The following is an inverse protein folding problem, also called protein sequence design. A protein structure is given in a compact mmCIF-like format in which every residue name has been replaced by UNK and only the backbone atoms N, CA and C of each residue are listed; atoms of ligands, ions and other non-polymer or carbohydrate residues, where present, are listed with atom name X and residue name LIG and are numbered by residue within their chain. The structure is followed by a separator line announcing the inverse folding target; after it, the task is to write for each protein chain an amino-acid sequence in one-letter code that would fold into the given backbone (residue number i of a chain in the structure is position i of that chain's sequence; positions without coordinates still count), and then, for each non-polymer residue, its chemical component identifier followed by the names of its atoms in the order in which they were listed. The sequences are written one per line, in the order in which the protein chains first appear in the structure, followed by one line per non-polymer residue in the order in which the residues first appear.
data_IF_094832327859
#
_entry.id   IF_094832327859
#
_cell.length_a   1.000
_cell.length_b   1.000
_cell.length_c   1.000
_cell.angle_alpha   90.00
_cell.angle_beta   90.00
_cell.angle_gamma   90.00
#
_symmetry.space_group_name_H-M   'P 1'
#
loop_
_entity.id
_entity.type
_entity.pdbx_description
1 polymer ?
#
# COMPACT_ATOMS: atom_id res chain seq x y z
N UNK A 1 9.69 -21.00 -66.46
CA UNK A 1 10.80 -20.64 -65.12
C UNK A 1 10.55 -19.99 -64.05
N UNK A 2 9.94 -20.38 -63.40
CA UNK A 2 10.11 -19.31 -62.42
C UNK A 2 11.80 -19.01 -61.72
N UNK A 3 12.01 -17.79 -61.82
CA UNK A 3 13.45 -17.67 -61.02
C UNK A 3 12.58 -17.77 -59.53
N UNK A 4 13.43 -18.61 -59.24
CA UNK A 4 13.90 -19.17 -57.31
C UNK A 4 14.58 -17.76 -56.86
N UNK A 5 13.94 -16.98 -56.72
CA UNK A 5 14.66 -16.37 -55.83
C UNK A 5 14.99 -17.03 -54.56
N UNK A 6 15.94 -16.75 -53.92
CA UNK A 6 16.80 -17.48 -53.08
C UNK A 6 16.35 -17.55 -52.03
N UNK A 7 15.18 -17.77 -51.06
CA UNK A 7 14.48 -17.42 -49.90
C UNK A 7 15.40 -17.10 -48.82
N UNK A 8 15.64 -15.91 -48.31
CA UNK A 8 16.46 -15.15 -47.84
C UNK A 8 16.38 -15.41 -45.93
N UNK A 9 16.90 -16.45 -45.85
CA UNK A 9 17.20 -16.53 -44.83
C UNK A 9 18.20 -16.17 -43.68
N UNK A 10 17.22 -16.03 -42.35
CA UNK A 10 18.50 -14.97 -41.38
C UNK A 10 18.26 -15.75 -40.25
N UNK A 11 19.47 -15.53 -39.65
CA UNK A 11 19.69 -16.13 -38.37
C UNK A 11 19.84 -15.61 -36.97
N UNK A 12 19.49 -15.99 -36.48
CA UNK A 12 19.03 -15.25 -34.64
C UNK A 12 18.94 -16.04 -33.52
N UNK A 13 20.09 -16.05 -32.63
CA UNK A 13 20.19 -17.04 -31.33
C UNK A 13 19.52 -18.53 -31.96
N UNK A 14 20.38 -18.77 -32.74
CA UNK A 14 20.20 -20.30 -33.16
C UNK A 14 19.29 -20.62 -33.53
N UNK A 15 17.97 -19.72 -34.42
CA UNK A 15 16.87 -19.85 -34.92
C UNK A 15 16.66 -19.30 -36.20
N UNK A 16 16.59 -19.79 -37.27
CA UNK A 16 16.35 -19.70 -38.48
C UNK A 16 14.90 -19.37 -39.12
N UNK A 17 14.86 -17.88 -39.67
CA UNK A 17 13.95 -16.91 -39.78
C UNK A 17 14.02 -16.77 -41.30
N UNK A 18 12.83 -17.09 -42.01
CA UNK A 18 12.05 -16.29 -43.45
C UNK A 18 10.93 -15.13 -43.47
N UNK A 19 11.03 -14.26 -44.32
CA UNK A 19 10.14 -13.46 -44.62
C UNK A 19 8.56 -13.93 -45.24
N UNK A 20 7.52 -13.87 -44.75
CA UNK A 20 6.30 -14.43 -45.87
C UNK A 20 6.31 -13.62 -47.19
N UNK A 21 6.07 -13.69 -47.91
CA UNK A 21 5.63 -13.81 -49.52
C UNK A 21 5.21 -12.23 -49.97
N UNK A 22 4.44 -11.62 -48.59
CA UNK A 22 3.86 -10.29 -48.43
C UNK A 22 4.58 -9.41 -47.15
N UNK A 23 6.07 -9.58 -46.71
CA UNK A 23 6.62 -9.46 -45.84
C UNK A 23 7.12 -7.64 -46.52
N UNK A 24 6.76 -6.57 -45.51
CA UNK A 24 7.10 -5.51 -45.75
C UNK A 24 7.93 -4.96 -44.89
N UNK A 25 8.24 -5.35 -43.75
CA UNK A 25 8.91 -5.61 -42.55
C UNK A 25 10.84 -6.20 -43.09
N UNK A 26 11.50 -5.12 -42.63
CA UNK A 26 13.03 -6.03 -42.58
C UNK A 26 12.97 -6.91 -41.78
N UNK A 27 14.50 -7.58 -41.53
CA UNK A 27 14.71 -8.67 -40.49
C UNK A 27 15.30 -7.64 -39.13
N UNK A 28 15.61 -6.70 -39.06
CA UNK A 28 16.07 -5.59 -38.29
C UNK A 28 14.89 -5.04 -37.31
N UNK A 29 13.70 -4.95 -38.26
CA UNK A 29 12.69 -4.29 -38.13
C UNK A 29 11.91 -5.68 -36.66
N UNK A 30 11.70 -6.73 -37.50
CA UNK A 30 11.25 -8.08 -37.17
C UNK A 30 12.46 -8.23 -35.36
N UNK A 31 13.57 -7.81 -35.56
CA UNK A 31 14.27 -8.44 -34.33
C UNK A 31 14.03 -7.35 -33.42
N UNK A 32 13.80 -6.00 -33.67
CA UNK A 32 13.62 -4.92 -32.44
C UNK A 32 11.39 -5.13 -32.00
N UNK A 33 10.70 -5.77 -32.99
CA UNK A 33 9.51 -5.71 -32.35
C UNK A 33 9.23 -7.15 -31.57
N UNK A 34 10.15 -8.18 -31.74
CA UNK A 34 10.69 -9.20 -30.56
C UNK A 34 11.33 -8.67 -29.66
N UNK A 35 12.37 -7.96 -29.60
CA UNK A 35 12.83 -7.64 -28.33
C UNK A 35 11.22 -6.26 -27.36
N UNK A 36 10.74 -5.54 -28.22
CA UNK A 36 9.61 -4.55 -27.70
C UNK A 36 8.55 -6.00 -26.71
N UNK A 37 8.02 -6.85 -27.82
CA UNK A 37 7.29 -7.98 -27.49
C UNK A 37 7.80 -8.49 -26.05
N UNK A 38 9.09 -8.65 -26.11
CA UNK A 38 9.52 -9.30 -25.01
C UNK A 38 9.39 -8.63 -23.96
N UNK A 39 10.11 -7.47 -23.95
CA UNK A 39 9.96 -6.35 -22.62
C UNK A 39 8.87 -6.19 -22.14
N UNK A 40 7.96 -6.07 -23.56
CA UNK A 40 6.06 -5.69 -22.75
C UNK A 40 5.79 -6.78 -21.88
N UNK A 41 6.04 -7.89 -22.28
CA UNK A 41 5.74 -9.12 -21.25
C UNK A 41 6.44 -9.61 -20.02
N UNK A 42 7.51 -9.43 -20.07
CA UNK A 42 8.35 -9.07 -19.14
C UNK A 42 7.74 -8.47 -17.97
N UNK A 43 7.71 -7.49 -18.42
CA UNK A 43 7.25 -6.08 -17.46
C UNK A 43 6.00 -6.27 -16.74
N UNK A 44 5.21 -6.69 -18.00
CA UNK A 44 3.03 -7.22 -17.56
C UNK A 44 3.31 -8.12 -16.38
N UNK A 45 4.51 -9.47 -16.25
CA UNK A 45 4.55 -10.19 -15.38
C UNK A 45 4.31 -9.15 -13.60
N UNK A 46 5.24 -7.91 -13.28
CA UNK A 46 5.11 -7.35 -12.58
C UNK A 46 4.36 -6.16 -12.19
N UNK A 47 3.65 -5.41 -13.51
CA UNK A 47 2.97 -4.08 -14.14
C UNK A 47 1.92 -4.77 -15.12
N UNK A 48 0.74 -5.09 -14.65
CA UNK A 48 -0.01 -6.05 -15.56
C UNK A 48 -0.69 -5.02 -16.01
N UNK A 49 -0.72 -3.66 -16.49
CA UNK A 49 -1.08 -2.28 -16.91
C UNK A 49 0.11 -2.01 -18.18
N UNK A 50 0.87 -2.14 -18.05
CA UNK A 50 1.86 -2.47 -19.38
C UNK A 50 1.48 -2.45 -20.56
N UNK A 51 0.69 -3.85 -20.47
CA UNK A 51 0.23 -4.19 -21.55
C UNK A 51 -1.40 -3.20 -22.20
N UNK A 52 -2.05 -3.14 -21.78
CA UNK A 52 -2.92 -1.91 -21.79
C UNK A 52 -1.94 -0.20 -21.94
N UNK A 53 -0.62 -0.01 -21.40
CA UNK A 53 -0.14 1.33 -21.55
C UNK A 53 0.39 1.31 -22.91
N UNK A 54 0.80 0.04 -22.98
CA UNK A 54 1.49 0.09 -24.40
C UNK A 54 1.13 -0.77 -25.25
N UNK A 55 -0.69 -1.17 -25.33
CA UNK A 55 -0.82 -1.81 -26.40
C UNK A 55 -1.12 -1.88 -27.95
N UNK A 56 -1.00 0.00 -28.35
CA UNK A 56 -0.21 0.41 -29.50
C UNK A 56 0.82 -0.26 -30.21
N UNK A 57 2.15 -0.18 -29.28
CA UNK A 57 3.14 -1.19 -29.75
C UNK A 57 3.59 -2.61 -29.31
N UNK A 58 2.73 -3.26 -28.93
CA UNK A 58 2.30 -4.23 -28.91
C UNK A 58 1.35 -5.00 -30.16
N UNK A 59 0.61 -4.15 -30.54
CA UNK A 59 -0.03 -4.44 -31.75
C UNK A 59 0.76 -4.12 -32.86
N UNK A 60 1.80 -3.24 -32.95
CA UNK A 60 2.67 -2.88 -33.91
C UNK A 60 3.54 -3.97 -33.88
N UNK A 61 4.59 -4.65 -33.09
CA UNK A 61 5.56 -5.63 -32.69
C UNK A 61 4.79 -6.58 -32.98
N UNK A 62 3.84 -7.61 -32.89
CA UNK A 62 2.89 -8.13 -32.86
C UNK A 62 2.43 -8.62 -35.15
N UNK A 63 2.07 -7.45 -35.34
CA UNK A 63 2.22 -7.16 -36.75
C UNK A 63 3.36 -7.39 -37.41
N UNK A 64 4.35 -6.69 -36.96
CA UNK A 64 6.01 -6.75 -37.83
C UNK A 64 6.41 -8.33 -37.62
N UNK A 65 6.32 -8.72 -36.17
CA UNK A 65 6.42 -10.60 -36.13
C UNK A 65 5.95 -11.13 -37.25
N UNK A 66 4.24 -10.75 -36.73
CA UNK A 66 3.41 -11.60 -38.08
C UNK A 66 3.96 -11.77 -39.55
N UNK A 67 4.84 -11.24 -40.17
CA UNK A 67 5.01 -11.15 -41.28
C UNK A 67 6.31 -12.28 -41.26
N UNK A 68 6.98 -12.98 -40.26
CA UNK A 68 7.82 -13.69 -40.34
C UNK A 68 7.38 -15.11 -40.21
N UNK A 69 7.92 -16.36 -40.25
CA UNK A 69 7.87 -17.28 -40.34
C UNK A 69 9.28 -18.20 -39.75
N UNK A 70 9.03 -19.43 -38.52
CA UNK A 70 10.33 -20.20 -38.87
C UNK A 70 10.97 -20.58 -39.97
N UNK A 71 12.21 -20.62 -40.47
CA UNK A 71 13.17 -21.27 -41.98
C UNK A 71 13.64 -22.15 -41.64
N UNK A 72 13.78 -23.12 -40.33
CA UNK A 72 14.45 -24.35 -40.51
C UNK A 72 13.20 -25.22 -40.99
N UNK A 73 13.98 -25.82 -41.58
CA UNK A 73 13.79 -27.48 -42.93
C UNK A 73 12.47 -28.24 -41.78
N UNK A 74 13.16 -28.71 -40.31
CA UNK A 74 12.42 -29.32 -39.00
C UNK A 74 11.64 -28.75 -38.34
N UNK A 75 11.30 -27.68 -38.97
CA UNK A 75 10.06 -26.85 -37.62
C UNK A 75 8.94 -26.89 -38.06
N UNK A 76 8.10 -27.93 -36.59
CA UNK A 76 6.84 -28.01 -36.88
C UNK A 76 6.55 -27.45 -35.58
N UNK A 77 5.54 -26.38 -35.97
CA UNK A 77 4.20 -26.15 -34.56
C UNK A 77 4.28 -27.53 -34.12
N UNK A 78 3.51 -27.41 -32.81
CA UNK A 78 3.23 -28.17 -31.77
C UNK A 78 1.65 -28.05 -31.87
N UNK A 79 1.67 -30.01 -32.11
CA UNK A 79 0.08 -30.01 -32.07
C UNK A 79 -0.76 -29.54 -30.56
N UNK A 80 -2.03 -29.34 -30.47
CA UNK A 80 -2.90 -28.93 -29.26
C UNK A 80 -2.52 -30.28 -28.04
N UNK A 81 -2.41 -31.42 -28.67
CA UNK A 81 -2.62 -32.45 -27.81
C UNK A 81 -0.72 -32.43 -27.55
N UNK A 82 0.15 -32.01 -28.12
CA UNK A 82 1.40 -32.13 -27.85
C UNK A 82 2.02 -31.05 -26.57
N UNK A 83 0.66 -30.15 -26.50
CA UNK A 83 1.02 -28.72 -25.72
C UNK A 83 0.15 -29.32 -24.65
N UNK A 84 -1.16 -30.18 -24.52
CA UNK A 84 -1.50 -30.61 -23.73
C UNK A 84 -0.57 -31.61 -22.84
N UNK A 85 -0.12 -32.87 -23.58
CA UNK A 85 0.76 -33.70 -23.01
C UNK A 85 2.08 -33.08 -21.81
N UNK A 86 2.63 -31.48 -22.63
CA UNK A 86 3.44 -31.01 -22.06
C UNK A 86 3.26 -29.77 -20.45
N UNK A 87 1.88 -29.62 -20.60
CA UNK A 87 1.40 -28.89 -19.64
C UNK A 87 1.06 -29.68 -18.47
N UNK A 88 0.76 -31.03 -18.59
CA UNK A 88 0.05 -31.56 -17.53
C UNK A 88 1.34 -32.67 -17.13
N UNK A 89 2.56 -32.66 -17.82
CA UNK A 89 4.11 -33.35 -17.22
C UNK A 89 4.28 -32.05 -16.47
N UNK A 90 4.02 -30.49 -16.37
CA UNK A 90 4.69 -29.32 -15.79
C UNK A 90 3.20 -29.47 -14.72
N UNK A 91 2.39 -29.75 -14.99
CA UNK A 91 1.21 -30.11 -13.73
C UNK A 91 1.60 -31.23 -12.65
N UNK A 92 1.98 -31.83 -13.00
CA UNK A 92 2.65 -33.30 -12.34
C UNK A 92 3.78 -33.01 -11.76
N UNK A 93 4.72 -32.24 -12.15
CA UNK A 93 6.09 -31.72 -11.54
C UNK A 93 5.49 -30.68 -10.31
N UNK A 94 4.72 -29.98 -10.38
CA UNK A 94 4.04 -28.36 -9.32
C UNK A 94 3.61 -29.64 -8.53
N UNK A 95 2.94 -30.31 -9.22
CA UNK A 95 1.77 -31.15 -7.73
C UNK A 95 2.91 -32.04 -6.86
N UNK A 96 3.65 -32.77 -7.70
CA UNK A 96 4.65 -33.51 -6.72
C UNK A 96 5.34 -32.61 -5.57
N UNK A 97 5.80 -31.36 -6.37
CA UNK A 97 7.02 -30.25 -5.35
C UNK A 97 5.84 -29.79 -4.37
N UNK A 98 4.15 -29.77 -4.63
CA UNK A 98 3.68 -29.40 -3.35
C UNK A 98 3.79 -30.02 -2.32
N UNK A 99 3.46 -31.25 -3.16
CA UNK A 99 2.75 -32.83 -2.01
C UNK A 99 4.54 -33.10 -1.03
N UNK A 100 5.41 -32.35 -1.71
CA UNK A 100 6.54 -32.62 -1.18
C UNK A 100 7.09 -31.49 0.13
N UNK A 101 6.81 -30.06 -0.58
CA UNK A 101 6.32 -29.24 0.69
C UNK A 101 5.43 -29.55 1.86
N UNK A 102 4.19 -29.86 1.33
CA UNK A 102 3.14 -30.00 2.41
C UNK A 102 3.32 -31.11 3.30
N UNK A 103 4.01 -32.31 3.23
CA UNK A 103 4.57 -33.18 3.90
C UNK A 103 6.11 -32.97 4.88
N UNK A 104 6.48 -31.66 4.76
CA UNK A 104 8.28 -30.84 5.16
C UNK A 104 6.78 -30.37 6.60
N UNK A 105 6.33 -29.57 5.90
CA UNK A 105 5.49 -28.49 6.66
C UNK A 105 4.99 -29.27 7.79
N UNK A 106 3.93 -30.32 7.38
CA UNK A 106 3.42 -31.23 8.52
C UNK A 106 4.49 -31.54 9.61
N UNK A 107 5.67 -32.24 9.04
CA UNK A 107 6.77 -32.56 10.00
C UNK A 107 7.42 -31.04 10.63
N UNK A 108 7.49 -29.96 10.23
CA UNK A 108 7.96 -29.13 10.72
C UNK A 108 7.07 -28.34 11.66
N UNK A 109 5.82 -28.63 11.74
CA UNK A 109 4.77 -28.32 12.52
C UNK A 109 5.19 -28.74 13.72
N UNK A 110 5.56 -29.85 14.13
CA UNK A 110 5.81 -31.00 15.50
C UNK A 110 6.80 -30.01 16.23
N UNK A 111 8.24 -29.36 15.38
CA UNK A 111 8.73 -28.51 16.18
C UNK A 111 8.36 -27.34 16.44
N UNK A 112 7.10 -26.95 16.15
CA UNK A 112 7.07 -25.71 16.06
C UNK A 112 6.80 -25.20 18.34
N UNK A 113 7.43 -23.59 18.34
CA UNK A 113 7.79 -23.59 20.11
C UNK A 113 7.10 -21.93 20.11
N UNK A 114 6.06 -21.83 20.33
CA UNK A 114 5.51 -20.46 20.62
C UNK A 114 6.54 -19.59 21.49
N UNK A 115 7.06 -19.61 22.45
CA UNK A 115 8.06 -19.05 23.03
C UNK A 115 9.17 -18.97 22.17
N UNK A 116 9.61 -19.90 21.04
CA UNK A 116 10.88 -19.14 20.31
C UNK A 116 10.29 -18.33 19.56
N UNK A 117 9.39 -18.76 18.82
CA UNK A 117 8.69 -17.79 18.07
C UNK A 117 8.57 -16.06 18.16
N UNK A 118 7.85 -16.11 19.52
CA UNK A 118 7.71 -14.86 20.27
C UNK A 118 9.17 -14.12 20.23
N UNK A 119 10.20 -15.10 21.05
CA UNK A 119 11.85 -14.42 20.89
C UNK A 119 11.94 -13.96 20.03
N UNK A 120 11.51 -14.70 18.99
CA UNK A 120 12.83 -14.51 17.21
C UNK A 120 11.89 -12.86 16.72
N UNK A 121 10.60 -13.17 16.98
CA UNK A 121 9.59 -11.49 16.90
C UNK A 121 10.01 -10.58 17.25
N UNK A 122 10.20 -10.47 18.96
CA UNK A 122 11.54 -9.78 19.62
C UNK A 122 12.80 -9.27 19.24
N UNK A 123 13.72 -10.29 18.77
CA UNK A 123 14.57 -10.26 18.49
C UNK A 123 15.01 -9.37 17.15
N UNK A 124 13.60 -9.69 15.96
CA UNK A 124 14.14 -8.75 15.11
C UNK A 124 13.48 -7.02 15.11
N UNK A 125 12.61 -6.95 16.18
CA UNK A 125 12.08 -5.59 16.98
C UNK A 125 13.29 -4.91 17.17
N UNK A 126 14.13 -5.90 18.47
CA UNK A 126 14.83 -5.10 18.94
C UNK A 126 15.88 -4.79 18.43
N UNK A 127 16.59 -5.47 17.20
CA UNK A 127 17.45 -5.08 16.19
C UNK A 127 17.26 -4.15 15.48
N UNK A 128 15.62 -4.10 15.41
CA UNK A 128 15.79 -3.11 14.13
C UNK A 128 15.17 -1.42 15.07
N UNK A 129 15.15 -1.84 16.55
CA UNK A 129 15.57 -0.23 17.02
C UNK A 129 16.88 -0.53 17.84
N UNK A 130 17.34 -1.62 17.71
CA UNK A 130 19.05 -0.91 17.97
C UNK A 130 19.35 -0.21 17.34
N UNK A 131 19.37 -0.17 15.52
CA UNK A 131 19.85 -0.22 14.31
C UNK A 131 20.09 1.19 14.22
N UNK A 132 18.53 1.88 14.26
CA UNK A 132 17.79 3.18 14.61
C UNK A 132 18.73 4.11 15.81
N UNK A 133 18.46 3.44 16.81
CA UNK A 133 19.95 3.89 17.57
C UNK A 133 21.37 4.49 17.63
N UNK A 134 21.60 3.36 17.28
CA UNK A 134 23.37 3.47 16.36
C UNK A 134 23.40 4.53 15.50
N UNK A 135 22.31 4.54 14.26
CA UNK A 135 22.53 5.75 13.83
C UNK A 135 21.96 7.26 14.20
N UNK A 136 20.76 7.23 15.02
CA UNK A 136 20.52 8.08 15.77
C UNK A 136 21.92 9.29 16.77
N UNK A 137 22.59 7.92 17.59
CA UNK A 137 24.01 8.50 18.33
C UNK A 137 24.68 8.96 17.09
N UNK A 138 25.16 7.94 15.80
CA UNK A 138 26.32 8.64 14.71
C UNK A 138 26.03 9.98 14.23
N UNK A 139 23.93 10.56 14.24
CA UNK A 139 24.12 11.76 13.80
C UNK A 139 24.05 12.60 14.87
N UNK A 140 24.19 12.04 16.20
CA UNK A 140 24.43 13.34 17.21
C UNK A 140 25.61 13.62 17.05
N UNK A 141 26.88 12.54 16.83
CA UNK A 141 28.41 12.88 17.17
C UNK A 141 28.66 13.45 15.65
N UNK A 142 28.64 13.42 14.76
CA UNK A 142 28.45 14.27 13.05
C UNK A 142 28.05 15.47 13.09
N UNK A 143 27.02 15.53 14.10
CA UNK A 143 26.23 16.89 14.87
C UNK A 143 25.60 17.07 13.26
N UNK A 144 25.11 16.55 12.15
CA UNK A 144 23.86 16.56 11.79
C UNK A 144 22.33 16.20 12.71
N UNK A 145 22.41 15.89 13.10
CA UNK A 145 21.45 15.67 13.82
C UNK A 145 21.01 16.66 14.67
N UNK A 146 20.30 17.96 14.50
CA UNK A 146 19.81 19.10 15.40
C UNK A 146 21.27 19.84 15.82
N UNK A 147 21.97 20.77 13.88
CA UNK A 147 22.98 21.50 13.92
C UNK A 147 22.92 22.38 14.72
N UNK A 148 21.96 22.97 15.22
CA UNK A 148 22.19 24.43 16.05
C UNK A 148 21.81 23.82 17.56
N UNK A 149 22.00 22.86 17.73
CA UNK A 149 21.82 21.85 19.48
C UNK A 149 22.81 22.59 20.11
N UNK A 150 22.75 23.27 21.57
CA UNK A 150 23.38 23.02 22.47
C UNK A 150 24.76 21.72 22.79
N UNK A 151 25.34 22.29 22.72
CA UNK A 151 27.17 20.88 23.15
C UNK A 151 26.28 20.27 24.04
N UNK A 152 26.10 20.95 25.55
CA UNK A 152 25.92 20.03 26.54
C UNK A 152 24.46 19.63 26.59
N UNK A 153 23.35 19.68 25.65
CA UNK A 153 22.54 18.99 25.69
C UNK A 153 22.43 17.98 24.62
N UNK A 154 23.51 18.15 23.99
CA UNK A 154 23.99 17.51 22.66
C UNK A 154 24.33 16.45 23.34
N UNK A 155 25.47 16.54 24.21
CA UNK A 155 26.21 15.52 25.00
C UNK A 155 25.63 14.63 26.22
N UNK A 156 24.31 15.33 26.77
CA UNK A 156 23.65 14.70 27.17
C UNK A 156 22.54 13.43 26.87
N UNK A 157 21.95 13.86 25.56
CA UNK A 157 21.43 12.71 24.83
C UNK A 157 21.97 12.02 24.17
N UNK A 158 23.48 12.34 24.27
CA UNK A 158 24.00 10.85 23.55
C UNK A 158 24.51 10.01 24.58
N UNK A 159 24.63 10.49 25.70
CA UNK A 159 25.17 9.77 27.02
C UNK A 159 23.73 8.80 27.35
N UNK A 160 22.42 9.00 27.42
CA UNK A 160 20.97 8.74 27.65
C UNK A 160 21.17 7.36 26.40
N UNK A 161 21.91 7.99 24.92
CA UNK A 161 21.54 7.04 23.92
C UNK A 161 22.36 5.91 24.66
N UNK A 162 23.56 6.28 24.78
CA UNK A 162 24.82 5.09 24.76
C UNK A 162 24.18 3.72 26.16
N UNK A 163 23.80 4.59 27.05
CA UNK A 163 23.12 3.70 27.87
C UNK A 163 21.68 2.71 27.52
N UNK A 164 21.25 3.19 26.80
CA UNK A 164 20.13 2.64 26.25
C UNK A 164 20.14 1.60 24.68
N UNK A 165 21.38 2.16 23.87
CA UNK A 165 21.90 0.95 23.06
C UNK A 165 22.79 -0.06 24.00
N UNK A 166 23.31 0.30 25.12
CA UNK A 166 23.51 -0.85 26.06
C UNK A 166 22.84 -2.03 26.24
N UNK A 167 21.69 -1.63 26.89
CA UNK A 167 20.41 -2.20 27.69
C UNK A 167 20.33 -3.10 26.10
N UNK A 168 19.55 -2.37 24.68
CA UNK A 168 19.11 -3.14 23.85
C UNK A 168 20.28 -4.06 23.55
N UNK A 169 21.47 -3.99 23.11
CA UNK A 169 22.75 -5.13 22.61
C UNK A 169 22.70 -5.99 23.78
N UNK A 170 22.65 -6.47 24.87
CA UNK A 170 22.35 -7.09 26.18
C UNK A 170 20.59 -7.52 25.73
N UNK A 171 19.66 -7.35 25.32
CA UNK A 171 18.77 -7.91 24.94
C UNK A 171 18.74 -8.69 23.65
N UNK A 172 19.30 -8.05 23.04
CA UNK A 172 19.30 -8.95 21.58
C UNK A 172 19.93 -9.62 21.48
N UNK A 173 21.35 -9.96 22.14
CA UNK A 173 22.42 -11.24 22.60
C UNK A 173 21.55 -11.86 23.34
N UNK A 174 20.56 -11.72 24.36
CA UNK A 174 20.14 -12.86 25.23
C UNK A 174 18.79 -13.51 24.39
N UNK A 175 18.18 -12.48 23.99
CA UNK A 175 16.82 -13.27 22.60
C UNK A 175 18.10 -13.82 21.46
N UNK A 176 19.04 -13.55 20.90
CA UNK A 176 19.77 -14.37 19.80
C UNK A 176 19.99 -15.74 20.73
N UNK A 177 20.60 -15.92 21.59
CA UNK A 177 20.52 -17.28 21.83
C UNK A 177 19.87 -18.15 22.14
N UNK A 178 18.47 -17.57 22.81
CA UNK A 178 17.11 -18.20 23.07
C UNK A 178 16.25 -18.56 21.42
N UNK A 179 17.26 -17.64 20.29
CA UNK A 179 16.17 -18.26 19.11
C UNK A 179 17.19 -19.14 18.26
N UNK A 180 18.26 -18.49 18.34
CA UNK A 180 19.48 -19.17 17.65
C UNK A 180 19.87 -19.17 16.20
N UNK A 181 19.18 -19.53 15.17
CA UNK A 181 18.99 -19.12 13.58
C UNK A 181 17.75 -18.65 13.64
N UNK A 182 17.56 -17.33 13.61
CA UNK A 182 16.08 -16.67 12.92
C UNK A 182 15.55 -17.45 12.18
N UNK A 183 15.96 -18.05 11.07
CA UNK A 183 15.22 -18.57 9.70
C UNK A 183 15.15 -19.82 9.92
N UNK A 184 15.21 -20.54 11.18
CA UNK A 184 15.14 -22.47 11.50
C UNK A 184 13.93 -22.15 12.08
N UNK A 185 13.75 -21.33 12.70
CA UNK A 185 12.19 -21.19 13.82
C UNK A 185 10.81 -21.32 13.17
N UNK A 186 10.26 -21.95 12.49
CA UNK A 186 8.70 -22.65 12.46
C UNK A 186 7.85 -21.86 12.70
N UNK A 187 6.85 -21.72 12.03
CA UNK A 187 5.50 -21.03 13.02
C UNK A 187 4.58 -22.07 13.34
N UNK A 188 3.54 -22.10 13.24
CA UNK A 188 2.33 -22.90 13.81
C UNK A 188 1.74 -23.68 12.66
N UNK A 189 2.08 -23.46 11.18
CA UNK A 189 1.49 -24.13 10.34
C UNK A 189 3.19 -25.24 9.97
N UNK A 190 4.13 -25.16 10.53
CA UNK A 190 4.81 -25.39 10.28
C UNK A 190 5.92 -24.70 9.10
N UNK A 191 5.32 -23.29 8.78
CA UNK A 191 6.34 -22.95 7.90
C UNK A 191 7.11 -22.53 8.31
N UNK A 192 8.65 -21.92 7.37
CA UNK A 192 9.95 -21.02 7.73
C UNK A 192 9.83 -19.71 7.18
N UNK A 193 10.03 -18.91 7.93
CA UNK A 193 10.27 -17.72 7.44
C UNK A 193 10.82 -17.26 6.28
N UNK A 194 11.35 -18.58 5.39
CA UNK A 194 11.67 -18.43 3.36
C UNK A 194 9.90 -18.61 3.22
N UNK A 195 9.72 -19.38 3.92
CA UNK A 195 8.33 -20.06 3.16
C UNK A 195 7.21 -19.33 2.86
N UNK A 196 6.96 -18.31 4.60
CA UNK A 196 6.53 -17.29 4.75
C UNK A 196 6.23 -15.98 3.58
N UNK A 197 7.42 -15.71 3.23
CA UNK A 197 7.87 -14.69 2.29
C UNK A 197 7.48 -15.36 0.86
N UNK A 198 7.49 -16.43 0.38
CA UNK A 198 6.66 -16.41 -0.93
C UNK A 198 5.31 -16.12 -0.62
N UNK A 199 4.75 -16.35 0.06
CA UNK A 199 3.13 -16.25 1.00
C UNK A 199 2.78 -14.36 1.05
N UNK A 200 4.04 -13.83 1.82
CA UNK A 200 3.96 -12.45 1.18
C UNK A 200 4.12 -11.52 0.46
N UNK A 201 5.25 -12.46 -0.67
CA UNK A 201 5.48 -11.90 -1.68
C UNK A 201 3.99 -11.93 -2.72
N UNK A 202 3.21 -13.22 -3.24
CA UNK A 202 2.07 -13.13 -3.55
C UNK A 202 1.24 -12.45 -3.00
N UNK A 203 0.78 -12.18 -1.89
CA UNK A 203 -0.39 -11.09 -0.78
C UNK A 203 0.22 -9.50 -1.42
N UNK A 204 1.28 -9.49 -1.47
CA UNK A 204 2.37 -7.56 -1.56
C UNK A 204 1.77 -7.61 -3.14
N UNK A 205 1.61 -8.87 -3.75
CA UNK A 205 1.71 -8.47 -5.26
C UNK A 205 0.06 -8.10 -5.70
N UNK A 206 -0.83 -8.70 -4.78
CA UNK A 206 -2.37 -8.49 -5.20
C UNK A 206 -2.76 -7.73 -4.78
N UNK A 207 -2.15 -6.91 -2.99
CA UNK A 207 -2.27 -5.41 -2.55
C UNK A 207 -2.02 -4.68 -3.39
N UNK A 208 -0.93 -4.76 -4.21
CA UNK A 208 -0.15 -3.85 -4.80
C UNK A 208 -1.16 -3.40 -6.04
N UNK A 209 -1.36 -4.61 -7.12
CA UNK A 209 -2.54 -4.64 -8.10
C UNK A 209 -3.70 -3.75 -7.99
N UNK A 210 -4.56 -4.22 -6.99
CA UNK A 210 -5.46 -3.38 -6.49
C UNK A 210 -5.41 -1.97 -6.09
N UNK A 211 -4.33 -1.99 -5.42
CA UNK A 211 -4.37 -0.60 -5.16
C UNK A 211 -3.69 0.23 -6.16
N UNK A 212 -2.87 0.08 -6.74
CA UNK A 212 -2.91 0.79 -8.60
C UNK A 212 -4.09 0.85 -8.88
N UNK A 213 -4.89 -0.12 -9.35
CA UNK A 213 -6.33 -0.26 -10.16
C UNK A 213 -7.31 0.78 -9.57
N UNK A 214 -7.25 0.69 -8.17
CA UNK A 214 -7.73 1.34 -7.66
C UNK A 214 -7.53 3.40 -7.89
N UNK A 215 -6.40 3.04 -7.75
CA UNK A 215 -5.39 4.57 -7.79
C UNK A 215 -5.48 5.10 -9.16
N UNK A 216 -5.92 4.87 -10.01
CA UNK A 216 -5.39 5.09 -11.60
C UNK A 216 -6.81 5.43 -11.73
N UNK A 217 -8.14 4.75 -11.49
CA UNK A 217 -9.45 4.79 -11.07
C UNK A 217 -9.99 6.21 -10.25
N UNK A 218 -9.29 6.07 -9.44
CA UNK A 218 -9.54 7.86 -8.52
C UNK A 218 -8.89 8.53 -9.06
N UNK A 219 -8.36 8.66 -9.61
CA UNK A 219 -7.43 9.99 -9.90
C UNK A 219 -8.31 10.81 -10.44
N UNK A 220 -8.36 10.49 -11.77
CA UNK A 220 -9.51 11.29 -12.74
C UNK A 220 -10.56 11.51 -12.25
N UNK A 221 -11.53 10.67 -11.01
CA UNK A 221 -12.51 11.27 -10.75
C UNK A 221 -12.34 12.73 -9.37
N UNK A 222 -11.54 12.62 -8.93
CA UNK A 222 -10.92 13.25 -8.28
C UNK A 222 -10.50 14.76 -8.97
N UNK A 223 -9.94 14.52 -10.28
CA UNK A 223 -9.71 15.33 -11.57
C UNK A 223 -10.82 16.42 -11.66
N UNK A 224 -11.38 15.59 -12.14
CA UNK A 224 -13.25 15.40 -12.53
C UNK A 224 -13.93 16.49 -11.72
N UNK A 225 -13.88 15.98 -10.27
CA UNK A 225 -14.64 16.60 -9.38
C UNK A 225 -13.97 18.15 -8.98
N UNK A 226 -12.74 18.11 -9.18
CA UNK A 226 -11.81 19.75 -8.88
C UNK A 226 -12.13 20.64 -9.95
N UNK A 227 -12.40 20.18 -11.48
CA UNK A 227 -12.86 20.49 -12.70
C UNK A 227 -14.30 21.51 -11.96
N UNK A 228 -14.87 20.49 -11.61
CA UNK A 228 -16.85 21.01 -11.29
C UNK A 228 -16.51 21.39 -9.95
N UNK A 229 -15.73 21.90 -9.06
CA UNK A 229 -16.46 22.07 -7.60
C UNK A 229 -16.51 23.76 -8.18
N UNK A 230 -17.41 24.12 -7.20
CA UNK A 230 -17.87 25.67 -7.47
C UNK A 230 -17.56 26.24 -5.85
N UNK A 231 -17.46 25.45 -4.97
CA UNK A 231 -16.70 25.65 -3.24
C UNK A 231 -15.39 26.08 -3.46
N UNK A 232 -14.91 27.10 -2.79
CA UNK A 232 -14.09 27.44 -2.40
C UNK A 232 -12.74 26.73 -1.65
N UNK A 233 -13.86 26.31 -0.41
CA UNK A 233 -13.50 25.47 0.73
C UNK A 233 -13.13 23.86 0.21
N UNK A 234 -13.40 23.22 -0.78
CA UNK A 234 -13.50 21.73 -1.61
C UNK A 234 -12.37 21.59 -2.55
N UNK A 235 -12.43 23.05 -3.11
CA UNK A 235 -11.29 22.70 -3.82
C UNK A 235 -9.93 22.40 -3.51
N UNK A 236 -8.82 23.02 -2.10
CA UNK A 236 -8.07 22.68 -1.85
C UNK A 236 -7.87 21.13 -1.23
N UNK A 237 -8.85 20.98 -0.99
CA UNK A 237 -9.07 19.33 -0.42
C UNK A 237 -8.78 18.26 -1.78
N UNK A 238 -9.73 18.57 -2.60
CA UNK A 238 -9.62 17.75 -3.81
C UNK A 238 -8.11 18.08 -4.30
N UNK A 239 -7.41 18.56 -4.25
CA UNK A 239 -6.20 19.33 -4.61
C UNK A 239 -5.06 18.10 -3.81
N UNK A 240 -4.72 18.23 -2.87
CA UNK A 240 -4.58 17.91 -1.68
C UNK A 240 -4.61 16.29 -1.82
N UNK A 241 -5.92 15.60 -1.85
CA UNK A 241 -6.43 14.61 -1.98
C UNK A 241 -5.56 13.72 -3.60
N UNK A 242 -5.69 15.01 -4.65
CA UNK A 242 -5.07 14.27 -6.49
C UNK A 242 -3.79 14.01 -5.73
N UNK A 243 -3.24 14.68 -4.94
CA UNK A 243 -1.19 14.90 -4.73
C UNK A 243 -1.67 13.66 -3.93
N UNK A 244 -1.90 13.55 -2.82
CA UNK A 244 -1.71 12.04 -2.07
C UNK A 244 -2.04 11.04 -3.19
N UNK A 245 -3.13 10.65 -3.85
CA UNK A 245 -3.27 9.79 -4.87
C UNK A 245 -2.17 9.18 -6.29
N UNK A 246 -2.03 10.56 -6.46
CA UNK A 246 -0.66 10.46 -7.48
C UNK A 246 0.73 10.01 -6.64
N UNK A 247 1.11 10.59 -5.64
CA UNK A 247 2.53 10.26 -5.19
C UNK A 247 1.98 8.88 -4.34
N UNK A 248 1.17 8.27 -4.00
CA UNK A 248 0.60 7.23 -3.39
C UNK A 248 1.33 6.00 -5.22
N UNK A 249 0.54 6.56 -5.91
CA UNK A 249 0.77 5.44 -7.80
C UNK A 249 1.90 5.96 -7.67
N UNK A 250 2.92 6.64 -8.04
CA UNK A 250 4.25 6.25 -8.11
C UNK A 250 5.20 5.95 -7.48
N UNK A 251 4.90 6.17 -6.03
CA UNK A 251 5.70 5.40 -4.89
C UNK A 251 5.45 3.94 -5.28
N UNK A 252 4.17 3.02 -5.47
CA UNK A 252 3.81 1.73 -6.10
C UNK A 252 4.76 1.39 -7.41
N UNK A 253 4.48 2.09 -8.27
CA UNK A 253 5.21 1.98 -9.45
C UNK A 253 6.30 1.84 -9.68
N UNK A 254 6.84 3.05 -8.96
CA UNK A 254 8.58 2.89 -8.23
C UNK A 254 8.87 1.46 -8.05
N UNK A 255 8.33 0.64 -7.62
CA UNK A 255 8.61 -0.84 -6.63
C UNK A 255 9.23 -1.59 -7.86
N UNK A 256 10.53 -1.90 -8.08
CA UNK A 256 10.73 -2.83 -8.97
C UNK A 256 10.48 -4.26 -8.32
N UNK A 257 11.10 -5.41 -9.33
CA UNK A 257 9.94 -6.67 -9.60
C UNK A 257 10.73 -7.24 -7.88
N UNK A 258 9.94 -8.07 -7.18
CA UNK A 258 10.92 -8.57 -5.82
C UNK A 258 10.73 -9.80 -6.22
N UNK A 259 11.53 -10.47 -5.73
CA UNK A 259 11.21 -12.32 -5.03
C UNK A 259 11.18 -12.01 -3.39
N UNK A 260 11.20 -13.26 -3.04
CA UNK A 260 10.97 -13.90 -1.93
C UNK A 260 11.37 -12.96 -0.79
N UNK A 261 13.11 -13.17 -1.12
CA UNK A 261 14.15 -12.58 0.04
C UNK A 261 14.20 -11.16 -0.13
N UNK A 262 13.25 -10.48 -0.72
CA UNK A 262 12.96 -9.19 -0.42
C UNK A 262 12.03 -8.71 0.28
N UNK A 263 10.81 -9.64 1.13
CA UNK A 263 9.68 -9.87 1.47
C UNK A 263 10.31 -9.82 2.94
N UNK A 264 9.33 -9.38 4.01
CA UNK A 264 9.48 -9.70 5.32
C UNK A 264 8.44 -10.69 5.33
N UNK A 265 8.94 -11.69 5.99
CA UNK A 265 8.41 -13.42 6.68
C UNK A 265 6.99 -13.30 7.07
N UNK A 266 6.56 -11.85 8.22
CA UNK A 266 5.93 -11.68 9.06
C UNK A 266 4.37 -10.60 8.43
N UNK A 267 4.80 -10.29 7.32
CA UNK A 267 3.97 -9.29 6.88
C UNK A 267 3.96 -8.95 5.03
N UNK A 268 2.71 -8.90 4.30
CA UNK A 268 2.98 -8.70 3.09
C UNK A 268 3.39 -7.18 2.60
N UNK A 269 4.72 -6.87 2.96
CA UNK A 269 5.50 -5.43 2.51
C UNK A 269 7.36 -6.24 2.52
N UNK A 270 7.93 -5.43 1.29
CA UNK A 270 9.35 -5.41 1.13
C UNK A 270 9.73 -5.15 2.55
N UNK A 271 10.83 -5.67 2.86
CA UNK A 271 11.72 -5.92 4.11
C UNK A 271 12.29 -4.83 4.01
N UNK A 272 12.58 -3.96 3.16
CA UNK A 272 13.21 -2.85 3.29
C UNK A 272 12.53 -1.66 3.08
N UNK A 273 11.46 -1.51 3.29
CA UNK A 273 10.04 -0.65 4.25
C UNK A 273 9.76 -0.94 5.75
N UNK A 274 10.65 -1.93 6.46
CA UNK A 274 10.55 -1.90 7.85
C UNK A 274 11.38 -1.04 8.08
N UNK A 275 11.53 -0.27 9.72
CA UNK A 275 12.52 0.33 10.51
C UNK A 275 11.46 1.00 11.30
N UNK A 276 12.63 1.53 12.04
CA UNK A 276 11.81 2.25 13.51
C UNK A 276 11.39 3.66 12.73
N UNK A 277 10.17 3.79 12.69
CA UNK A 277 9.48 5.07 12.75
C UNK A 277 10.22 6.33 12.33
N UNK A 278 11.17 6.27 11.25
CA UNK A 278 11.78 7.32 10.49
C UNK A 278 11.62 6.62 8.69
N UNK A 279 11.46 7.88 7.99
CA UNK A 279 11.80 7.63 6.48
C UNK A 279 13.02 7.55 6.10
N UNK A 280 13.48 6.07 5.18
CA UNK A 280 11.98 5.69 3.91
C UNK A 280 11.25 4.58 4.68
N UNK A 281 11.24 4.33 5.94
CA UNK A 281 10.58 2.82 6.10
C UNK A 281 9.29 3.25 6.20
N UNK A 282 8.50 2.74 5.73
CA UNK A 282 6.53 2.81 6.46
C UNK A 282 6.32 2.74 7.54
N UNK A 283 6.99 1.59 8.61
CA UNK A 283 7.39 1.91 9.67
C UNK A 283 7.61 0.28 10.13
N UNK A 284 7.70 0.47 11.98
CA UNK A 284 7.72 -1.18 12.35
C UNK A 284 7.18 -2.55 11.62
N UNK A 285 7.23 -3.77 11.39
CA UNK A 285 6.32 -4.45 11.44
C UNK A 285 5.62 -4.65 12.21
N UNK A 286 4.07 -4.93 11.47
CA UNK A 286 2.85 -4.93 12.48
C UNK A 286 2.63 -6.19 13.12
N UNK A 287 3.83 -7.32 13.08
CA UNK A 287 3.67 -8.49 13.33
C UNK A 287 4.40 -8.24 15.15
N UNK A 288 5.08 -7.38 15.22
CA UNK A 288 6.27 -7.13 16.16
C UNK A 288 5.41 -7.17 17.46
N UNK A 289 6.02 -7.52 18.69
CA UNK A 289 5.32 -7.71 19.83
C UNK A 289 4.90 -6.12 20.56
N UNK A 290 6.23 -5.63 20.50
CA UNK A 290 6.23 -4.04 21.34
C UNK A 290 5.24 -3.34 20.42
N UNK A 291 5.35 -3.46 18.80
CA UNK A 291 4.56 -2.32 17.89
C UNK A 291 2.97 -2.70 17.86
N UNK A 292 3.05 -4.19 17.93
CA UNK A 292 1.55 -4.34 17.47
C UNK A 292 0.56 -4.23 19.11
N UNK A 293 1.32 -4.15 20.48
CA UNK A 293 0.91 -4.41 21.37
C UNK A 293 0.17 -2.29 21.35
N UNK A 294 1.60 -1.46 20.96
CA UNK A 294 1.37 0.02 20.61
C UNK A 294 -0.42 -0.11 19.79
N UNK A 295 -0.11 -0.79 18.77
CA UNK A 295 -1.18 -0.60 17.82
C UNK A 295 -2.56 -0.75 18.23
N UNK A 296 -2.90 -2.16 19.08
CA UNK A 296 -3.91 -2.42 19.49
C UNK A 296 -4.27 -1.44 20.74
N UNK A 297 -3.23 -0.69 21.40
CA UNK A 297 -3.73 0.46 22.45
C UNK A 297 -4.21 1.71 21.60
N UNK A 298 -3.30 2.42 20.64
CA UNK A 298 -3.84 3.13 19.83
C UNK A 298 -5.75 3.22 19.50
N UNK A 299 -5.46 2.01 18.76
CA UNK A 299 -6.64 1.59 18.33
C UNK A 299 -7.88 1.48 19.53
N UNK A 300 -7.86 0.97 20.49
CA UNK A 300 -8.82 1.15 22.25
C UNK A 300 -8.80 2.67 21.78
N UNK A 301 -7.74 3.17 21.87
CA UNK A 301 -8.14 4.66 22.57
C UNK A 301 -8.92 5.47 21.54
N UNK A 302 -8.82 5.35 19.87
CA UNK A 302 -9.65 5.75 19.01
C UNK A 302 -11.11 5.11 19.35
N UNK A 303 -11.24 3.79 19.54
CA UNK A 303 -12.32 3.51 19.83
C UNK A 303 -13.25 4.22 20.93
N UNK A 304 -12.77 4.68 21.82
CA UNK A 304 -13.40 4.88 23.00
C UNK A 304 -13.47 6.40 22.89
N UNK A 305 -12.65 7.21 22.67
CA UNK A 305 -13.15 8.26 21.99
C UNK A 305 -14.19 8.57 20.65
N UNK A 306 -14.35 7.91 19.69
CA UNK A 306 -15.48 7.71 18.94
C UNK A 306 -16.63 7.73 19.43
N UNK A 307 -16.52 5.90 20.69
CA UNK A 307 -17.66 6.25 21.37
C UNK A 307 -17.91 7.39 22.23
N UNK A 308 -17.11 8.20 22.95
CA UNK A 308 -17.19 9.34 23.31
C UNK A 308 -17.97 10.21 22.73
N UNK A 309 -17.91 10.62 21.57
CA UNK A 309 -17.85 11.65 20.84
C UNK A 309 -19.67 11.13 19.95
N UNK A 310 -20.32 10.05 20.05
CA UNK A 310 -21.48 9.29 19.77
C UNK A 310 -22.55 9.71 21.03
N UNK A 311 -21.92 9.59 22.07
CA UNK A 311 -22.29 9.86 23.24
C UNK A 311 -22.66 11.38 23.40
N UNK A 312 -22.17 12.44 22.97
CA UNK A 312 -22.30 13.91 23.50
C UNK A 312 -23.33 14.63 22.08
N UNK A 313 -23.65 13.46 20.77
CA UNK A 313 -24.88 13.90 20.23
C UNK A 313 -26.41 13.62 20.30
N UNK A 314 -26.45 13.48 21.76
CA UNK A 314 -27.68 13.31 22.79
C UNK A 314 -28.13 14.38 23.74
N UNK A 315 -27.54 15.69 23.83
CA UNK A 315 -27.88 16.85 24.47
C UNK A 315 -29.40 17.42 23.72
N UNK A 316 -30.61 17.26 24.71
CA UNK A 316 -31.91 17.49 24.34
C UNK A 316 -31.75 18.86 24.22
N UNK A 317 -32.11 19.24 22.63
CA UNK A 317 -32.22 20.25 22.13
C UNK A 317 -32.80 21.43 22.90
N UNK A 318 -31.86 22.25 23.05
CA UNK A 318 -32.17 23.39 23.87
C UNK A 318 -33.54 24.07 23.36
N UNK A 319 -34.47 24.13 24.69
CA UNK A 319 -35.73 24.90 24.41
C UNK A 319 -36.12 25.67 23.29
N UNK A 320 -36.24 26.05 22.32
CA UNK A 320 -36.81 27.47 21.17
C UNK A 320 -37.21 28.24 21.76
N UNK A 321 -37.41 29.34 21.71
CA UNK A 321 -38.76 30.19 21.40
C UNK A 321 -39.58 29.93 20.81
N UNK A 322 -40.92 30.16 21.25
CA UNK A 322 -42.49 29.66 20.31
C UNK A 322 -42.31 31.12 18.95
N UNK A 323 -41.87 32.11 19.73
CA UNK A 323 -42.03 33.31 18.57
C UNK A 323 -40.40 34.04 18.76
N UNK A 324 -40.52 34.43 17.94
CA UNK A 324 -39.68 35.97 18.22
C UNK A 324 -39.74 37.18 17.40
N UNK A 325 -40.22 38.43 17.83
CA UNK A 325 -40.16 39.73 17.21
C UNK A 325 -38.65 40.10 17.17
N UNK A 326 -38.97 40.74 16.11
CA UNK A 326 -37.48 41.42 15.56
C UNK A 326 -37.08 42.59 16.38
N UNK A 327 -35.84 42.98 16.20
CA UNK A 327 -35.50 44.24 16.66
C UNK A 327 -35.55 45.39 15.56
N UNK A 328 -35.80 46.90 16.23
CA UNK A 328 -35.95 47.86 15.36
C UNK A 328 -37.17 48.23 15.26
N UNK A 329 -38.49 47.13 15.09
CA UNK A 329 -39.63 47.73 15.18
C UNK A 329 -39.78 48.93 16.39
N UNK A 330 -40.94 50.14 15.71
CA UNK A 330 -41.13 50.69 16.93
C UNK A 330 -42.04 50.94 18.34
N UNK A 331 -42.17 51.45 19.28
CA UNK A 331 -42.54 50.18 20.76
C UNK A 331 -43.98 50.14 20.21
N UNK A 332 -44.78 51.02 19.60
CA UNK A 332 -46.33 50.60 19.39
C UNK A 332 -46.86 49.65 18.65
N UNK A 333 -45.22 49.28 17.87
CA UNK A 333 -45.71 47.69 17.15
C UNK A 333 -45.43 46.79 17.76
N UNK A 334 -44.01 47.03 18.32
CA UNK A 334 -44.06 45.54 19.33
C UNK A 334 -45.43 45.35 20.34
N UNK A 335 -45.55 46.34 21.13
CA UNK A 335 -46.94 45.86 22.29
C UNK A 335 -47.55 45.30 21.41
N UNK A 336 -48.24 46.00 20.23
CA UNK A 336 -49.44 44.97 18.97
C UNK A 336 -48.93 43.84 18.93
N UNK A 337 -47.74 43.99 18.33
CA UNK A 337 -47.00 42.26 17.57
C UNK A 337 -46.65 41.31 18.80
N UNK A 338 -46.58 41.83 20.28
CA UNK A 338 -46.32 40.82 21.13
C UNK A 338 -48.40 40.41 22.06
N UNK A 339 -49.17 41.30 22.00
CA UNK A 339 -50.34 41.47 21.75
C UNK A 339 -51.38 40.31 20.88
N UNK A 340 -50.89 40.38 20.34
CA UNK A 340 -50.87 39.52 18.93
C UNK A 340 -50.70 37.85 19.58
N UNK A 341 -49.26 38.06 19.54
CA UNK A 341 -48.62 36.81 20.38
C UNK A 341 -49.04 36.09 21.82
N UNK A 342 -49.69 36.83 22.55
CA UNK A 342 -49.86 36.42 23.71
C UNK A 342 -51.42 35.75 23.87
N UNK A 343 -51.98 36.06 22.34
CA UNK A 343 -53.91 35.51 22.12
C UNK A 343 -53.14 34.39 21.76
N UNK A 344 -52.22 34.03 20.59
CA UNK A 344 -51.51 32.72 19.94
C UNK A 344 -50.92 31.70 21.08
N UNK A 345 -50.13 32.33 21.94
CA UNK A 345 -49.44 31.67 23.03
C UNK A 345 -50.00 32.27 24.57
N UNK A 346 -51.00 31.86 24.46
CA UNK A 346 -52.01 32.27 26.15
C UNK A 346 -50.74 32.11 27.60
N UNK A 347 -50.04 32.38 28.15
CA UNK A 347 -49.42 31.68 29.33
C UNK A 347 -48.08 31.77 28.80
N UNK A 348 -47.16 32.13 27.31
CA UNK A 348 -45.77 32.23 27.19
C UNK A 348 -45.38 33.22 28.27
N UNK A 349 -44.11 33.41 28.33
CA UNK A 349 -43.35 33.96 29.04
C UNK A 349 -42.38 35.23 27.82
N UNK A 350 -42.88 36.17 27.86
CA UNK A 350 -41.61 36.80 27.24
C UNK A 350 -40.61 37.48 28.01
N UNK A 351 -39.58 37.23 27.31
CA UNK A 351 -38.27 37.42 27.60
C UNK A 351 -37.01 38.29 26.61
N UNK A 352 -36.42 39.27 26.97
CA UNK A 352 -35.30 39.93 25.81
C UNK A 352 -34.47 38.76 25.16
N UNK A 353 -34.42 38.56 24.25
CA UNK A 353 -33.13 37.95 23.46
C UNK A 353 -31.96 38.31 22.78
N UNK A 354 -30.93 37.46 22.64
CA UNK A 354 -29.59 37.81 21.99
C UNK A 354 -30.31 39.15 20.69
N UNK A 355 -29.46 39.91 20.83
CA UNK A 355 -29.62 41.32 19.74
C UNK A 355 -30.79 41.66 19.88
N UNK A 356 -31.73 42.42 21.04
CA UNK A 356 -32.75 42.89 21.81
C UNK A 356 -34.11 42.56 21.00
N UNK A 357 -33.51 41.29 20.78
CA UNK A 357 -35.78 40.68 19.99
C UNK A 357 -36.21 40.37 21.40
N UNK A 358 -37.24 40.22 21.01
CA UNK A 358 -38.25 40.14 22.32
C UNK A 358 -38.84 38.49 21.55
N UNK A 359 -38.34 37.50 22.69
CA UNK A 359 -38.62 36.45 22.49
C UNK A 359 -39.66 35.52 23.63
N UNK A 360 -40.62 34.84 22.73
CA UNK A 360 -41.48 34.11 23.44
C UNK A 360 -40.87 32.54 24.08
N UNK A 361 -41.34 32.14 25.54
CA UNK A 361 -40.98 30.84 26.10
C UNK A 361 -42.23 30.43 25.91
N UNK A 362 -42.33 28.61 25.95
CA UNK A 362 -43.38 28.19 26.89
C UNK A 362 -42.99 28.46 28.60
N UNK A 363 -44.74 28.17 29.06
CA UNK A 363 -44.77 28.49 30.45
C UNK A 363 -43.82 27.18 31.17
N UNK A 364 -43.28 27.48 31.99
CA UNK A 364 -42.28 26.86 32.50
C UNK A 364 -42.64 25.98 33.21
#
# INVERSE_FOLDING_TARGET
MRTTESEKLYEHNGILWRPKPSATATFEEMLAARAVFVEIHQDALWNPWVEDDRADDLERAEAVMGQWTRGEPWFRYKTNRQLDAEFADVDRRISAERAADEARWEHDSERYNLEREVARLSLLEMSSILARDREELAAYRSGERFPAMPHSIRAGNMAELEVTIAQREATVKRLAEQVGDPEDVVDKQGYLPRDRRVISLMYYRMNRERDVTALRAQIPELQEGLKQATDKAEKPKLRTEIQIAERRLADLLAVPPLTADDMCSECATPASKHGWVTPPYQGPCPAWPGWSARLREVRRMLEQSAARTKLKEADPRKPQPLATVPSGLPLGEVAKRLAELDAEFPGAIVKRGRANRWELWPPK
#
